data_IF_480605493669
#
_entry.id   IF_480605493669
#
_cell.length_a   1.000
_cell.length_b   1.000
_cell.length_c   1.000
_cell.angle_alpha   90.00
_cell.angle_beta   90.00
_cell.angle_gamma   90.00
#
_symmetry.space_group_name_H-M   'P 1'
#
loop_
_entity.id
_entity.type
_entity.pdbx_description
1 polymer ?
#
# COMPACT_ATOMS: atom_id res chain seq x y z
N UNK A 1 11.02 -0.47 -6.28
CA UNK A 1 10.66 -1.01 -5.26
C UNK A 1 9.24 -0.91 -4.67
N UNK A 2 8.86 -2.31 -4.62
CA UNK A 2 7.64 -1.75 -3.59
C UNK A 2 7.89 -2.47 -2.00
N UNK A 3 7.05 -2.09 -1.19
CA UNK A 3 7.60 -2.47 -0.04
C UNK A 3 6.35 -2.67 0.45
N UNK A 4 5.83 -4.19 0.75
CA UNK A 4 4.11 -4.87 0.92
C UNK A 4 4.24 -5.36 2.35
N UNK A 5 3.35 -5.13 2.86
CA UNK A 5 2.91 -4.90 4.69
C UNK A 5 1.96 -5.68 4.23
N UNK A 6 2.23 -6.95 5.49
CA UNK A 6 1.49 -8.51 4.78
C UNK A 6 0.68 -8.90 6.44
N UNK A 7 0.16 -9.77 6.36
CA UNK A 7 0.17 -11.20 7.52
C UNK A 7 -0.63 -12.39 7.13
N UNK A 8 -0.04 -13.35 7.74
CA UNK A 8 -0.71 -14.52 7.67
C UNK A 8 -1.97 -14.81 7.27
N UNK A 9 -2.19 -15.82 6.29
CA UNK A 9 -3.86 -15.52 6.08
C UNK A 9 -4.88 -14.84 5.31
N UNK A 10 -4.14 -13.67 4.93
CA UNK A 10 -4.81 -12.59 4.14
C UNK A 10 -4.74 -12.98 2.65
N UNK A 11 -6.05 -13.40 2.61
CA UNK A 11 -6.07 -13.63 1.12
C UNK A 11 -6.21 -12.74 0.25
N UNK A 12 -6.10 -11.07 0.68
CA UNK A 12 -5.57 -9.87 -0.76
C UNK A 12 -3.92 -9.65 -0.25
N UNK A 13 -3.42 -9.96 0.34
CA UNK A 13 -2.45 -10.16 0.78
C UNK A 13 -1.31 -11.12 -0.56
N UNK A 14 -2.34 -12.21 -0.18
CA UNK A 14 -2.09 -13.28 -1.45
C UNK A 14 -1.61 -12.46 -3.07
N UNK A 15 -3.31 -12.15 -3.23
CA UNK A 15 -3.24 -11.65 -4.48
C UNK A 15 -2.88 -10.70 -4.80
N UNK A 16 -2.20 -9.54 -3.95
CA UNK A 16 -1.44 -8.68 -4.07
C UNK A 16 -0.30 -8.87 -4.69
N UNK A 17 0.45 -9.71 -3.91
CA UNK A 17 1.62 -10.29 -3.98
C UNK A 17 1.86 -11.32 -5.45
N UNK A 18 0.65 -12.05 -5.64
CA UNK A 18 0.79 -12.72 -7.14
C UNK A 18 0.79 -11.45 -8.51
N UNK A 19 -0.51 -10.50 -7.96
CA UNK A 19 -0.12 -9.58 -9.03
C UNK A 19 1.05 -9.20 -9.48
N UNK A 20 1.84 -8.51 -8.01
CA UNK A 20 3.03 -7.83 -8.12
C UNK A 20 4.40 -8.59 -9.09
N UNK A 21 4.11 -10.21 -8.94
CA UNK A 21 4.94 -11.07 -9.52
C UNK A 21 4.83 -11.67 -11.16
N UNK A 22 3.43 -11.28 -10.82
CA UNK A 22 2.78 -11.33 -12.67
C UNK A 22 3.28 -10.42 -13.30
N UNK A 23 3.16 -9.15 -12.70
CA UNK A 23 4.12 -8.03 -13.39
C UNK A 23 5.45 -7.75 -13.34
N UNK A 24 5.83 -8.66 -12.69
CA UNK A 24 7.78 -8.61 -12.54
C UNK A 24 8.11 -7.42 -12.02
N UNK A 25 7.54 -7.33 -10.84
CA UNK A 25 7.72 -5.98 -10.03
C UNK A 25 8.21 -6.80 -8.74
N UNK A 26 9.35 -5.93 -8.55
CA UNK A 26 10.28 -6.45 -7.23
C UNK A 26 9.31 -5.89 -6.08
N UNK A 27 9.63 -6.36 -5.09
CA UNK A 27 9.18 -5.86 -3.88
C UNK A 27 10.02 -6.84 -2.73
N UNK A 28 9.36 -6.16 -1.63
CA UNK A 28 10.56 -6.31 0.06
C UNK A 28 8.88 -6.94 0.35
N UNK A 29 8.84 -8.39 0.99
CA UNK A 29 7.51 -8.49 2.29
C UNK A 29 7.96 -7.90 3.84
N UNK A 30 7.05 -7.60 4.57
CA UNK A 30 7.13 -7.60 5.66
C UNK A 30 6.32 -7.68 6.59
N UNK A 31 5.76 -8.60 7.07
CA UNK A 31 5.03 -9.57 7.63
C UNK A 31 4.88 -8.81 9.46
N UNK A 32 3.38 -8.07 9.34
CA UNK A 32 3.43 -7.21 10.65
C UNK A 32 3.35 -8.06 11.75
N UNK A 33 3.13 -9.06 11.77
CA UNK A 33 3.44 -10.17 12.53
C UNK A 33 4.19 -11.06 13.20
N UNK A 34 5.45 -10.76 12.50
CA UNK A 34 6.69 -11.45 13.06
C UNK A 34 7.98 -10.63 12.86
N UNK A 35 7.35 -9.21 12.91
CA UNK A 35 8.81 -7.67 13.18
C UNK A 35 7.82 -6.76 13.61
N UNK A 36 8.49 -6.66 14.77
CA UNK A 36 7.53 -5.18 15.30
C UNK A 36 7.88 -4.35 14.50
N UNK A 37 6.90 -3.31 14.09
CA UNK A 37 7.10 -2.21 12.64
C UNK A 37 7.60 -1.32 14.11
N UNK A 38 8.94 -0.51 13.10
CA UNK A 38 9.62 0.85 14.34
C UNK A 38 8.64 1.87 13.89
N UNK A 39 8.87 2.50 15.13
CA UNK A 39 7.99 3.90 15.29
C UNK A 39 8.39 5.06 14.33
N UNK A 40 9.56 5.24 13.35
CA UNK A 40 9.72 5.70 12.32
C UNK A 40 8.63 5.40 11.27
N UNK A 41 8.79 4.16 10.86
CA UNK A 41 8.25 3.31 9.78
C UNK A 41 7.07 3.58 10.09
N UNK A 42 6.26 3.63 10.96
CA UNK A 42 4.61 3.43 11.58
C UNK A 42 4.46 5.00 11.43
N UNK A 43 4.77 5.63 11.38
CA UNK A 43 5.03 7.78 11.09
C UNK A 43 5.00 8.18 10.05
N UNK A 44 6.32 7.19 9.02
CA UNK A 44 6.13 7.20 7.81
C UNK A 44 4.50 6.94 6.96
N UNK A 45 4.00 5.53 7.45
CA UNK A 45 2.74 5.51 6.65
C UNK A 45 1.60 6.55 7.18
N UNK A 46 2.17 6.74 8.45
CA UNK A 46 1.03 8.06 8.60
C UNK A 46 0.77 9.27 8.01
N UNK A 47 2.10 9.58 7.73
CA UNK A 47 2.54 10.82 6.85
C UNK A 47 1.80 11.00 5.44
N UNK A 48 1.66 9.74 4.98
CA UNK A 48 1.52 9.02 4.10
C UNK A 48 -0.17 9.07 3.25
N UNK A 49 -0.75 9.11 4.42
CA UNK A 49 -2.41 9.14 4.46
C UNK A 49 -2.74 10.27 3.78
N UNK A 50 -3.79 10.81 3.14
CA UNK A 50 -4.21 11.42 2.52
C UNK A 50 -5.55 12.03 3.37
N UNK A 51 -6.28 11.36 3.89
CA UNK A 51 -7.54 11.12 4.61
C UNK A 51 -7.59 10.97 6.23
N UNK A 52 -6.29 11.12 6.55
CA UNK A 52 -6.00 10.78 8.22
C UNK A 52 -5.26 9.79 8.32
N UNK A 53 -5.14 8.98 9.63
CA UNK A 53 -5.03 7.77 10.19
C UNK A 53 -5.49 6.88 9.93
N UNK A 54 -7.10 6.91 9.87
CA UNK A 54 -8.11 5.75 9.56
C UNK A 54 -7.89 5.43 8.05
N UNK A 55 -6.92 6.04 7.32
CA UNK A 55 -6.48 5.00 6.32
C UNK A 55 -6.08 4.02 6.23
N UNK A 56 -5.19 3.95 7.33
CA UNK A 56 -4.22 2.63 7.53
C UNK A 56 -4.87 1.60 9.01
N UNK A 57 -5.84 2.48 9.61
CA UNK A 57 -6.45 1.64 10.65
C UNK A 57 -7.85 1.02 10.57
N UNK A 58 -7.95 -0.55 10.52
CA UNK A 58 -8.46 -1.01 10.03
C UNK A 58 -9.80 -0.89 11.62
N UNK A 59 -11.35 0.08 11.25
CA UNK A 59 -11.61 0.78 12.69
C UNK A 59 -12.82 -0.36 12.84
N UNK A 60 -13.20 -1.34 12.05
CA UNK A 60 -13.91 -2.60 12.11
C UNK A 60 -13.96 -3.63 12.70
N UNK A 61 -12.37 -3.75 12.63
CA UNK A 61 -11.18 -5.20 13.56
C UNK A 61 -11.82 -5.02 14.55
N UNK A 62 -11.99 -6.29 15.30
CA UNK A 62 -12.70 -6.69 16.87
C UNK A 62 -11.39 -6.16 17.67
N UNK A 63 -9.84 -6.07 17.05
CA UNK A 63 -8.60 -5.50 17.75
C UNK A 63 -9.16 -4.13 18.32
N UNK A 64 -9.47 -3.19 16.94
CA UNK A 64 -9.67 -2.48 17.41
C UNK A 64 -11.39 -1.66 18.34
N UNK A 65 -12.28 -2.08 17.87
CA UNK A 65 -13.51 -2.31 18.65
C UNK A 65 -13.50 -2.61 20.06
N UNK A 66 -12.32 -3.38 20.40
CA UNK A 66 -12.46 -3.38 21.87
C UNK A 66 -11.79 -2.39 22.53
N UNK A 67 -11.36 -1.65 21.99
CA UNK A 67 -11.02 -0.02 22.48
C UNK A 67 -11.60 0.26 22.99
N UNK A 68 -12.98 0.34 22.53
CA UNK A 68 -14.19 1.11 22.98
C UNK A 68 -13.90 3.02 22.47
N UNK A 69 -13.23 3.07 21.58
CA UNK A 69 -12.59 4.93 21.26
C UNK A 69 -12.25 4.73 19.76
N UNK A 70 -12.52 5.74 19.82
CA UNK A 70 -12.48 6.19 18.13
C UNK A 70 -10.95 6.36 17.80
N UNK A 71 -10.55 6.79 16.52
CA UNK A 71 -9.16 6.79 15.86
C UNK A 71 -9.11 8.64 16.61
N UNK A 72 -9.98 9.05 16.57
CA UNK A 72 -9.37 11.12 17.07
C UNK A 72 -8.98 10.88 18.58
N UNK A 73 -9.53 10.01 19.68
CA UNK A 73 -9.54 9.76 20.92
C UNK A 73 -7.45 9.33 21.06
N UNK A 74 -6.94 9.19 20.57
CA UNK A 74 -5.63 8.51 20.41
C UNK A 74 -4.80 9.98 20.36
N UNK A 75 -3.72 9.91 20.68
CA UNK A 75 -2.72 10.77 20.02
C UNK A 75 -2.18 9.93 18.93
N UNK A 76 -1.29 11.14 18.58
CA UNK A 76 -0.48 10.49 17.38
C UNK A 76 0.72 8.76 17.90
N UNK A 77 1.27 9.59 18.77
CA UNK A 77 2.69 8.33 20.10
C UNK A 77 1.51 7.33 20.45
N UNK A 78 0.46 7.77 20.89
CA UNK A 78 -0.70 6.24 21.36
C UNK A 78 -0.69 5.39 20.06
N UNK A 79 -1.23 6.24 19.30
CA UNK A 79 -1.86 5.43 18.03
C UNK A 79 -0.29 4.31 17.61
N UNK A 80 1.11 5.28 17.45
CA UNK A 80 1.80 4.49 17.05
C UNK A 80 2.11 3.03 17.93
N UNK A 81 2.11 3.54 19.13
CA UNK A 81 2.05 2.13 20.44
C UNK A 81 1.39 1.16 20.04
N UNK A 82 0.17 1.38 19.70
CA UNK A 82 -0.72 0.86 20.21
C UNK A 82 -0.75 -0.30 18.45
N UNK A 83 -0.30 0.41 17.71
CA UNK A 83 -0.10 -0.25 16.62
C UNK A 83 1.09 -1.56 16.61
N UNK A 84 1.92 -1.03 17.62
CA UNK A 84 3.33 -2.32 17.68
C UNK A 84 2.85 -3.03 18.49
N UNK A 85 1.99 -2.77 19.27
CA UNK A 85 1.48 -3.63 20.20
C UNK A 85 0.13 -4.69 19.54
N UNK A 86 -0.50 -4.18 18.63
CA UNK A 86 -1.24 -4.69 18.17
C UNK A 86 -1.25 -4.44 16.96
N UNK A 87 -0.79 -5.07 16.06
CA UNK A 87 -0.50 -4.95 14.66
C UNK A 87 -2.07 -5.56 13.79
N UNK A 88 -2.75 -6.25 14.36
CA UNK A 88 -3.89 -6.57 13.62
C UNK A 88 -5.08 -5.34 13.37
N UNK A 89 -4.98 -4.36 14.08
CA UNK A 89 -5.34 -2.70 14.08
C UNK A 89 -5.37 -2.40 12.66
N UNK A 90 -4.04 -2.97 12.00
CA UNK A 90 -3.44 -2.60 10.53
C UNK A 90 -4.55 -2.99 9.32
N UNK A 91 -4.74 -2.19 8.51
CA UNK A 91 -5.20 -2.26 7.18
C UNK A 91 -4.20 -3.48 6.56
N UNK A 92 -4.83 -4.45 5.37
CA UNK A 92 -3.60 -5.47 4.78
C UNK A 92 -4.18 -5.74 3.60
N UNK A 93 -3.28 -5.91 2.19
CA UNK A 93 -1.77 -4.91 2.30
C UNK A 93 -1.75 -3.71 2.49
N UNK A 94 -0.99 -3.62 2.51
CA UNK A 94 -0.26 -2.03 2.44
C UNK A 94 0.58 -2.06 1.45
N UNK A 95 1.01 -1.89 0.69
CA UNK A 95 1.89 -1.36 -0.68
C UNK A 95 2.53 -0.06 -0.85
N UNK A 96 3.35 0.17 -0.50
CA UNK A 96 4.25 1.32 -0.48
C UNK A 96 5.12 1.61 -1.77
N UNK A 97 5.64 2.30 -1.98
CA UNK A 97 6.41 3.32 -2.86
C UNK A 97 6.63 4.48 -2.68
N UNK A 98 7.62 5.14 -3.34
CA UNK A 98 8.18 6.60 -3.12
C UNK A 98 6.79 7.18 -3.67
N UNK A 99 6.14 7.37 -4.35
CA UNK A 99 4.99 8.12 -5.11
C UNK A 99 3.73 7.71 -4.43
N UNK A 100 3.43 6.08 -4.36
CA UNK A 100 2.31 6.04 -3.87
C UNK A 100 1.79 4.97 -2.35
N UNK A 101 1.09 4.89 -2.07
CA UNK A 101 0.89 4.15 -1.32
C UNK A 101 -0.70 3.81 -1.08
N UNK A 102 -0.45 1.99 -1.47
CA UNK A 102 -2.06 1.61 -2.02
C UNK A 102 -2.52 0.25 -0.44
N UNK A 103 -3.73 0.51 -0.57
CA UNK A 103 -4.13 -0.05 0.83
C UNK A 103 -5.39 -1.29 0.47
N UNK A 104 -5.29 -2.45 0.62
CA UNK A 104 -6.02 -3.78 0.12
C UNK A 104 -5.77 -3.74 -1.15
N UNK A 105 -6.68 -4.91 -1.49
CA UNK A 105 -6.45 -5.28 -3.28
C UNK A 105 -7.28 -4.77 -3.82
N UNK A 106 -7.51 -4.13 -4.67
CA UNK A 106 -7.88 -3.57 -6.14
C UNK A 106 -7.51 -3.59 -7.34
N UNK A 107 -7.93 -4.29 -8.28
CA UNK A 107 -7.03 -4.45 -9.50
C UNK A 107 -7.32 -3.45 -10.25
N UNK A 108 -7.94 -2.45 -10.08
CA UNK A 108 -7.36 -0.87 -10.53
C UNK A 108 -6.34 -0.58 -9.98
N UNK A 109 -6.69 -0.57 -8.60
CA UNK A 109 -5.61 0.63 -7.86
C UNK A 109 -4.64 0.20 -7.39
N UNK A 110 -4.25 -1.15 -7.70
CA UNK A 110 -3.11 -1.72 -7.75
C UNK A 110 -1.98 -1.11 -9.02
N UNK A 111 -2.42 -0.82 -9.95
CA UNK A 111 -1.64 -0.58 -11.04
C UNK A 111 -1.02 1.03 -10.28
N UNK A 112 -1.27 1.66 -9.36
CA UNK A 112 -0.58 2.68 -9.08
C UNK A 112 1.15 2.42 -8.46
N UNK A 113 1.12 1.26 -8.01
CA UNK A 113 2.62 0.77 -7.95
C UNK A 113 3.49 0.44 -8.71
N UNK A 114 2.94 0.47 -10.39
CA UNK A 114 3.60 0.05 -10.88
C UNK A 114 4.65 1.17 -11.48
N UNK A 115 6.05 0.66 -11.59
CA UNK A 115 7.30 1.75 -11.57
C UNK A 115 7.22 2.62 -13.04
N UNK A 116 7.35 4.07 -12.95
CA UNK A 116 7.12 5.16 -13.79
C UNK A 116 7.63 4.07 -15.11
N UNK A 117 8.84 3.42 -15.22
CA UNK A 117 9.70 2.84 -16.30
C UNK A 117 9.09 1.75 -17.21
N UNK A 118 8.05 1.25 -16.48
CA UNK A 118 7.38 0.11 -17.48
C UNK A 118 5.95 0.49 -17.73
N UNK A 119 5.19 1.54 -17.12
CA UNK A 119 3.83 2.55 -17.39
C UNK A 119 3.82 2.31 -18.82
N UNK A 120 2.60 1.41 -19.40
CA UNK A 120 2.33 1.36 -21.09
C UNK A 120 2.11 3.73 -20.65
N UNK A 121 2.75 4.11 -22.07
CA UNK A 121 1.74 5.13 -22.26
C UNK A 121 0.53 5.41 -22.50
N UNK A 122 -0.37 6.37 -22.62
CA UNK A 122 -1.90 6.12 -22.67
C UNK A 122 -1.95 6.80 -24.15
N UNK A 123 -2.24 6.50 -24.53
CA UNK A 123 -2.28 7.09 -25.89
C UNK A 123 -1.84 6.32 -26.71
N UNK A 124 -1.25 7.11 -26.65
CA UNK A 124 -0.80 7.07 -27.21
C UNK A 124 -0.86 6.28 -28.57
N UNK A 125 -1.35 6.38 -28.97
CA UNK A 125 -0.46 5.52 -29.71
C UNK A 125 -0.02 5.72 -30.59
N UNK A 126 0.09 5.91 -31.38
CA UNK A 126 0.81 5.96 -31.87
C UNK A 126 1.23 5.75 -32.44
N UNK A 127 1.36 6.49 -33.05
CA UNK A 127 2.10 6.34 -33.78
C UNK A 127 1.62 6.52 -34.08
N UNK A 128 1.67 6.93 -34.35
CA UNK A 128 2.05 6.39 -34.43
C UNK A 128 2.71 7.25 -35.40
N UNK A 129 2.28 7.18 -35.60
CA UNK A 129 2.97 6.95 -36.04
C UNK A 129 3.12 7.02 -35.94
N UNK A 130 2.55 7.76 -36.94
CA UNK A 130 3.06 7.70 -36.37
C UNK A 130 3.63 7.57 -35.99
N UNK A 131 3.62 7.95 -36.35
CA UNK A 131 3.69 7.91 -36.07
C UNK A 131 4.03 7.75 -35.09
N UNK A 132 3.30 8.11 -35.64
CA UNK A 132 3.87 7.81 -35.71
C UNK A 132 3.85 8.25 -34.82
N UNK A 133 3.88 8.54 -34.70
CA UNK A 133 4.59 8.22 -34.22
C UNK A 133 4.41 8.38 -33.31
N UNK A 134 4.62 8.70 -33.72
CA UNK A 134 4.59 8.06 -33.41
C UNK A 134 5.46 8.17 -32.74
N UNK A 135 5.02 8.48 -32.39
CA UNK A 135 5.49 7.98 -31.87
C UNK A 135 5.89 8.05 -31.54
N UNK A 136 5.93 8.01 -31.29
CA UNK A 136 5.96 7.93 -30.91
C UNK A 136 6.41 7.85 -30.15
N UNK A 137 6.61 8.08 -29.86
CA UNK A 137 6.63 7.99 -28.67
C UNK A 137 6.95 8.10 -27.91
N UNK A 138 7.21 7.65 -27.58
CA UNK A 138 7.84 7.43 -26.24
C UNK A 138 7.74 7.82 -25.61
N UNK A 139 7.27 7.68 -24.94
CA UNK A 139 6.73 7.51 -23.30
C UNK A 139 7.11 6.85 -22.99
#
# INVERSE_FOLDING_TARGET
MVIIYTSPGCASCRKAKQWLRDNKISFVEKNIFSNVLKEGEIKYLMSRCENGTEDIISTRSKAFQNLHRGVDDFTLNELVTLIQKNPSILKRPIMLTEKTMVIGYDDDEITAVTPSNLRQPISMPVNTEDGLRLSLKAY
#
